data_IF_581243140697
#
_entry.id   IF_581243140697
#
_cell.length_a   1.000
_cell.length_b   1.000
_cell.length_c   1.000
_cell.angle_alpha   90.00
_cell.angle_beta   90.00
_cell.angle_gamma   90.00
#
_symmetry.space_group_name_H-M   'P 1'
#
loop_
_entity.id
_entity.type
_entity.pdbx_description
1 polymer ?
#
# COMPACT_ATOMS: atom_id res chain seq x y z
N UNK A 1 50.50 -15.73 -9.32
CA UNK A 1 51.58 -16.49 -8.64
C UNK A 1 50.50 -17.34 -7.02
N UNK A 2 50.35 -18.40 -7.19
CA UNK A 2 49.65 -19.08 -6.39
C UNK A 2 50.21 -19.76 -4.92
N UNK A 3 49.13 -19.86 -3.86
CA UNK A 3 48.88 -20.91 -2.63
C UNK A 3 48.30 -20.47 -1.62
N UNK A 4 47.07 -21.26 -1.45
CA UNK A 4 46.34 -22.67 -1.13
C UNK A 4 46.98 -22.72 0.93
N UNK A 5 45.89 -22.59 1.59
CA UNK A 5 45.98 -23.68 2.53
C UNK A 5 44.52 -24.26 2.85
N UNK A 6 44.25 -25.67 2.62
CA UNK A 6 43.65 -26.61 3.25
C UNK A 6 42.70 -26.47 4.33
N UNK A 7 42.15 -26.65 4.88
CA UNK A 7 41.81 -27.65 5.53
C UNK A 7 40.02 -28.69 5.50
N UNK A 8 39.92 -29.88 5.04
CA UNK A 8 39.40 -30.81 4.65
C UNK A 8 39.10 -31.25 6.83
N UNK A 9 37.54 -31.35 6.54
CA UNK A 9 36.52 -32.09 7.02
C UNK A 9 35.50 -32.87 6.53
N UNK A 10 35.79 -34.27 5.64
CA UNK A 10 35.09 -35.17 5.55
C UNK A 10 33.83 -34.87 6.01
N UNK A 11 32.84 -35.02 5.52
CA UNK A 11 31.43 -35.47 6.02
C UNK A 11 31.12 -35.89 4.68
N UNK A 12 30.14 -37.30 4.40
CA UNK A 12 29.96 -37.77 3.52
C UNK A 12 28.44 -36.94 2.98
N UNK A 13 29.05 -36.27 1.69
CA UNK A 13 27.78 -35.75 0.79
C UNK A 13 26.66 -36.79 -0.18
N UNK A 14 25.79 -37.56 0.55
CA UNK A 14 24.66 -38.17 -0.19
C UNK A 14 24.24 -37.18 -1.52
N UNK A 15 24.78 -37.35 -2.41
CA UNK A 15 24.39 -36.50 -4.07
C UNK A 15 22.98 -35.81 -3.31
N UNK A 16 22.30 -35.85 -3.04
CA UNK A 16 20.97 -35.08 -3.08
C UNK A 16 20.70 -34.04 -4.20
N UNK A 17 20.54 -34.31 -5.35
CA UNK A 17 19.93 -33.20 -6.57
C UNK A 17 19.55 -32.86 -6.14
N UNK A 18 19.59 -31.40 -5.78
CA UNK A 18 18.69 -30.49 -5.75
C UNK A 18 19.06 -29.87 -7.02
N UNK A 19 17.22 -30.39 -7.68
CA UNK A 19 16.49 -29.87 -8.71
C UNK A 19 16.03 -28.60 -8.15
N UNK A 20 17.10 -27.39 -8.34
CA UNK A 20 16.32 -26.25 -8.77
C UNK A 20 15.09 -26.08 -9.16
N UNK A 21 13.76 -26.56 -8.74
CA UNK A 21 12.41 -26.40 -9.12
C UNK A 21 12.56 -24.92 -8.52
N UNK A 22 13.54 -23.90 -9.84
CA UNK A 22 12.59 -22.48 -10.09
C UNK A 22 11.56 -22.53 -10.86
N UNK A 23 10.57 -22.45 -9.04
CA UNK A 23 9.54 -22.17 -9.31
C UNK A 23 8.88 -20.97 -10.06
N UNK A 24 8.56 -21.20 -11.78
CA UNK A 24 8.81 -19.61 -12.19
C UNK A 24 6.97 -19.16 -12.29
N UNK A 25 6.88 -18.59 -10.97
CA UNK A 25 6.28 -17.92 -10.81
C UNK A 25 6.01 -16.68 -11.53
N UNK A 26 5.52 -16.97 -12.74
CA UNK A 26 5.43 -15.78 -13.69
C UNK A 26 4.42 -14.69 -13.48
N UNK A 27 5.19 -13.66 -13.40
CA UNK A 27 4.94 -12.26 -12.47
C UNK A 27 3.30 -11.90 -13.89
N UNK A 28 2.59 -12.38 -13.31
CA UNK A 28 1.08 -12.05 -13.85
C UNK A 28 1.57 -10.76 -13.91
N UNK A 29 1.19 -10.21 -15.28
CA UNK A 29 1.11 -8.80 -15.22
C UNK A 29 -0.08 -7.95 -14.76
N UNK A 30 0.08 -7.52 -13.67
CA UNK A 30 -0.86 -7.38 -12.64
C UNK A 30 -1.07 -5.35 -12.84
N UNK A 31 -2.36 -5.03 -13.91
CA UNK A 31 -2.50 -3.07 -13.37
C UNK A 31 -2.68 -3.05 -12.29
N UNK A 32 -2.59 -2.00 -12.06
CA UNK A 32 -2.85 -0.62 -10.81
C UNK A 32 -2.98 0.54 -11.45
N UNK A 33 -4.52 0.73 -10.99
CA UNK A 33 -5.02 1.86 -11.64
C UNK A 33 -6.15 2.71 -10.75
N UNK A 34 -6.36 3.76 -11.56
CA UNK A 34 -7.49 4.41 -10.47
C UNK A 34 -8.73 5.68 -12.00
N UNK A 35 -9.56 5.04 -11.44
CA UNK A 35 -10.71 6.33 -12.11
C UNK A 35 -11.42 7.22 -10.80
N UNK A 36 -11.97 8.58 -11.85
CA UNK A 36 -12.20 9.62 -10.95
C UNK A 36 -13.39 10.14 -11.14
N UNK A 37 -14.32 10.31 -9.73
CA UNK A 37 -15.04 11.64 -9.58
C UNK A 37 -14.99 13.17 -9.36
N UNK A 38 -15.65 13.96 -9.57
CA UNK A 38 -15.48 15.08 -8.51
C UNK A 38 -15.33 15.14 -6.97
N UNK A 39 -15.62 14.05 -6.32
CA UNK A 39 -15.69 13.51 -4.77
C UNK A 39 -15.31 12.30 -4.61
N UNK A 40 -14.66 11.36 -5.84
CA UNK A 40 -14.48 9.95 -5.79
C UNK A 40 -13.47 9.68 -6.23
N UNK A 41 -12.99 8.34 -6.07
CA UNK A 41 -11.43 7.98 -6.45
C UNK A 41 -11.80 6.32 -6.15
N UNK A 42 -11.73 5.61 -7.59
CA UNK A 42 -11.67 3.89 -7.64
C UNK A 42 -10.67 3.55 -7.74
N UNK A 43 -10.07 3.01 -7.06
CA UNK A 43 -8.35 2.40 -7.05
C UNK A 43 -8.85 0.56 -7.31
N UNK A 44 -8.15 0.20 -8.20
CA UNK A 44 -8.15 -1.36 -8.45
C UNK A 44 -7.01 -1.72 -8.72
N UNK A 45 -6.90 -3.04 -8.10
CA UNK A 45 -5.45 -3.88 -9.13
C UNK A 45 -6.36 -4.80 -9.65
N UNK A 46 -6.07 -5.36 -11.32
CA UNK A 46 -6.75 -6.29 -11.67
C UNK A 46 -5.41 -7.42 -12.90
N UNK A 47 -6.31 -8.01 -12.79
CA UNK A 47 -5.32 -9.70 -13.42
C UNK A 47 -5.89 -10.14 -14.98
N UNK A 48 -5.32 -9.66 -16.14
CA UNK A 48 -6.32 -9.88 -17.09
C UNK A 48 -7.42 -8.83 -17.11
N UNK A 49 -8.63 -9.12 -17.55
CA UNK A 49 -9.91 -8.33 -17.17
C UNK A 49 -10.25 -8.88 -15.38
N UNK A 50 -9.98 -9.54 -14.47
CA UNK A 50 -10.39 -9.79 -13.38
C UNK A 50 -9.96 -9.01 -12.08
N UNK A 51 -11.10 -8.53 -11.83
CA UNK A 51 -10.17 -7.51 -10.67
C UNK A 51 -10.02 -8.13 -9.47
N UNK A 52 -8.77 -8.28 -9.04
CA UNK A 52 -7.97 -8.64 -7.78
C UNK A 52 -8.29 -7.91 -6.62
N UNK A 53 -8.27 -6.67 -7.00
CA UNK A 53 -8.72 -5.29 -5.69
C UNK A 53 -9.62 -4.36 -6.30
N UNK A 54 -10.70 -4.13 -5.56
CA UNK A 54 -11.48 -2.62 -5.78
C UNK A 54 -11.75 -2.19 -5.07
N UNK A 55 -11.58 -0.93 -4.42
CA UNK A 55 -12.02 0.26 -3.65
C UNK A 55 -12.36 1.21 -4.19
N UNK A 56 -13.69 1.88 -3.21
CA UNK A 56 -13.98 3.54 -4.05
C UNK A 56 -13.80 3.96 -2.52
N UNK A 57 -13.13 5.05 -2.91
CA UNK A 57 -13.06 6.41 -1.91
C UNK A 57 -13.94 7.24 -2.11
N UNK A 58 -14.70 7.80 -1.05
CA UNK A 58 -15.57 8.84 -1.50
C UNK A 58 -15.35 10.11 -0.54
N UNK A 59 -15.57 11.18 -0.23
CA UNK A 59 -15.21 12.43 0.15
C UNK A 59 -16.18 13.57 0.17
N UNK A 60 -16.53 14.09 1.98
CA UNK A 60 -17.19 15.28 1.89
C UNK A 60 -16.45 15.94 3.06
N UNK A 61 -16.60 17.24 3.59
CA UNK A 61 -15.83 17.98 4.87
C UNK A 61 -15.80 17.25 5.94
N UNK A 62 -16.98 16.97 6.17
CA UNK A 62 -16.76 16.07 7.72
C UNK A 62 -17.02 14.55 7.20
N UNK A 63 -16.92 13.86 6.29
CA UNK A 63 -17.22 12.90 6.15
C UNK A 63 -16.33 11.77 4.80
N UNK A 64 -15.59 10.64 4.99
CA UNK A 64 -14.96 10.00 4.24
C UNK A 64 -15.29 8.38 4.50
N UNK A 65 -15.63 7.72 3.33
CA UNK A 65 -16.05 6.59 2.83
C UNK A 65 -15.26 5.77 2.18
N UNK A 66 -14.80 4.76 2.57
CA UNK A 66 -13.89 3.79 1.52
C UNK A 66 -14.56 2.48 1.90
N UNK A 67 -15.35 1.97 0.58
CA UNK A 67 -15.52 0.48 -0.02
C UNK A 67 -14.96 -0.58 -0.50
N UNK A 68 -14.87 -1.44 0.06
CA UNK A 68 -14.13 -2.55 -0.53
C UNK A 68 -14.77 -3.92 -1.34
N UNK A 69 -15.16 -3.89 -2.34
CA UNK A 69 -15.82 -4.69 -2.92
C UNK A 69 -15.30 -5.85 -3.67
N UNK A 70 -14.17 -5.60 -3.47
CA UNK A 70 -12.80 -7.23 -4.09
C UNK A 70 -11.51 -7.08 -3.74
N UNK A 71 -11.14 -8.25 -2.67
CA UNK A 71 -10.14 -8.12 -2.36
C UNK A 71 -10.04 -9.61 -1.50
N UNK A 72 -9.31 -9.98 -0.36
CA UNK A 72 -8.87 -10.94 0.21
C UNK A 72 -11.04 -10.67 1.23
N UNK A 73 -11.13 -11.77 1.93
CA UNK A 73 -12.41 -11.80 2.50
C UNK A 73 -12.55 -11.11 3.92
N UNK A 74 -11.13 -10.72 4.92
CA UNK A 74 -11.02 -9.99 5.26
C UNK A 74 -10.48 -8.41 5.59
N UNK A 75 -10.49 -8.34 3.98
CA UNK A 75 -10.79 -6.32 4.09
C UNK A 75 -11.89 -5.86 3.19
N UNK A 76 -12.84 -6.69 2.87
CA UNK A 76 -13.95 -6.32 2.63
C UNK A 76 -14.77 -6.17 3.32
N UNK A 77 -15.77 -4.66 3.04
CA UNK A 77 -16.33 -4.12 3.51
C UNK A 77 -16.25 -2.69 3.32
N UNK A 78 -16.68 -1.57 4.25
CA UNK A 78 -16.92 -0.37 4.79
C UNK A 78 -15.69 -0.14 5.59
N UNK A 79 -15.00 0.90 5.39
CA UNK A 79 -14.76 2.42 6.40
C UNK A 79 -15.61 3.34 6.39
N UNK A 80 -16.00 3.96 7.61
CA UNK A 80 -16.33 5.56 7.47
C UNK A 80 -15.62 5.64 8.75
N UNK A 81 -15.67 7.38 8.52
CA UNK A 81 -14.71 8.16 8.90
C UNK A 81 -15.78 9.34 8.84
N UNK A 82 -16.58 9.72 10.25
CA UNK A 82 -16.75 10.69 10.54
C UNK A 82 -16.21 11.69 11.80
N UNK A 83 -16.00 12.68 11.45
CA UNK A 83 -15.41 13.03 12.82
C UNK A 83 -13.79 13.00 12.94
N UNK A 84 -13.62 12.54 14.67
CA UNK A 84 -12.27 11.69 14.96
C UNK A 84 -12.62 10.44 14.75
N UNK A 85 -13.76 9.97 14.98
CA UNK A 85 -14.54 8.24 14.66
C UNK A 85 -14.09 7.76 13.57
N UNK A 86 -13.16 6.93 13.44
CA UNK A 86 -13.05 5.78 12.32
C UNK A 86 -13.64 4.37 12.64
N UNK A 87 -14.87 4.15 11.88
CA UNK A 87 -15.21 2.47 11.75
C UNK A 87 -15.56 1.53 10.96
N UNK A 88 -15.28 0.59 10.74
CA UNK A 88 -15.26 -0.59 10.12
C UNK A 88 -16.38 -1.40 10.26
N UNK A 89 -16.97 -1.48 9.02
CA UNK A 89 -18.13 -2.79 8.89
C UNK A 89 -17.72 -3.95 7.66
N UNK A 90 -18.15 -4.71 8.16
CA UNK A 90 -18.46 -6.23 7.44
C UNK A 90 -19.27 -5.69 5.89
N UNK A 91 -19.59 -7.16 5.31
CA UNK A 91 -20.72 -6.58 4.03
C UNK A 91 -21.94 -6.82 4.23
N UNK A 92 -22.34 -7.35 5.56
CA UNK A 92 -23.45 -7.35 6.13
C UNK A 92 -24.05 -5.83 6.55
N UNK A 93 -23.28 -4.77 7.28
CA UNK A 93 -23.10 -3.46 7.74
C UNK A 93 -23.36 -3.72 9.38
N UNK A 94 -22.80 -5.08 9.86
CA UNK A 94 -21.80 -5.13 10.96
C UNK A 94 -20.71 -4.19 11.40
N UNK A 95 -20.59 -3.87 12.43
CA UNK A 95 -19.71 -2.96 13.18
C UNK A 95 -18.52 -4.49 13.49
N UNK A 96 -16.93 -3.76 12.97
CA UNK A 96 -16.17 -5.18 12.95
C UNK A 96 -15.57 -4.87 14.21
N UNK A 97 -15.45 -2.87 14.10
CA UNK A 97 -14.30 -2.25 15.33
C UNK A 97 -14.37 -0.50 14.48
N UNK A 98 -14.36 -0.25 15.73
CA UNK A 98 -13.92 1.42 16.05
C UNK A 98 -12.96 1.52 17.00
N UNK A 99 -12.33 2.68 16.31
CA UNK A 99 -10.88 4.03 17.13
C UNK A 99 -11.49 5.37 16.97
N UNK A 100 -10.87 6.06 17.76
CA UNK A 100 -11.17 7.62 17.81
C UNK A 100 -9.24 7.79 16.97
N UNK A 101 -9.17 8.87 16.19
CA UNK A 101 -8.57 9.94 15.81
C UNK A 101 -7.81 11.09 16.84
N UNK A 102 -6.85 11.55 16.77
CA UNK A 102 -6.94 12.73 17.61
C UNK A 102 -7.22 14.20 16.40
N UNK A 103 -7.94 15.35 16.71
CA UNK A 103 -7.84 16.36 15.91
C UNK A 103 -6.43 16.69 15.23
N UNK A 104 -5.42 16.52 15.75
CA UNK A 104 -4.24 16.56 15.27
C UNK A 104 -3.82 15.24 14.23
N UNK A 105 -4.07 14.07 14.29
CA UNK A 105 -3.64 13.22 13.51
C UNK A 105 -4.14 12.97 12.30
N UNK A 106 -3.51 13.04 11.36
CA UNK A 106 -3.34 12.57 9.89
C UNK A 106 -3.87 11.25 9.56
N UNK A 107 -4.60 10.93 8.74
CA UNK A 107 -5.06 9.77 8.37
C UNK A 107 -4.38 9.52 6.66
N UNK A 108 -3.88 8.32 6.42
CA UNK A 108 -3.43 7.49 4.92
C UNK A 108 -3.96 6.12 4.91
N UNK A 109 -4.56 6.35 3.80
CA UNK A 109 -5.55 5.28 3.75
C UNK A 109 -4.48 4.30 2.30
N UNK A 110 -4.14 3.13 2.37
CA UNK A 110 -3.29 2.66 1.13
C UNK A 110 -3.62 2.91 0.05
N UNK A 111 -4.89 2.91 -0.58
CA UNK A 111 -5.35 3.51 -1.56
C UNK A 111 -5.55 4.96 -2.06
N UNK A 112 -4.87 5.59 -0.94
CA UNK A 112 -4.92 7.57 -1.03
C UNK A 112 -3.40 7.63 -0.24
N UNK A 113 -2.08 7.06 -0.70
CA UNK A 113 -1.48 7.54 -0.48
C UNK A 113 -0.60 8.10 -1.19
N UNK A 114 -1.06 8.26 -2.56
CA UNK A 114 -0.53 9.28 -3.58
C UNK A 114 -1.26 10.69 -3.39
N UNK A 115 -2.48 10.66 -2.93
CA UNK A 115 -3.06 11.97 -2.23
C UNK A 115 -2.70 12.80 -0.99
N UNK A 116 -2.01 12.08 0.10
CA UNK A 116 -1.44 11.93 1.19
C UNK A 116 -0.40 12.83 0.52
N UNK A 117 0.51 12.11 -0.02
CA UNK A 117 1.94 12.78 -0.64
C UNK A 117 1.27 13.91 -0.84
N UNK A 118 0.68 14.26 -1.90
CA UNK A 118 0.24 15.53 -2.66
C UNK A 118 -0.12 16.95 -1.76
N UNK A 119 -1.03 15.87 -0.45
CA UNK A 119 -1.39 17.49 0.65
C UNK A 119 -0.25 17.75 0.91
N UNK A 120 0.72 16.89 1.54
CA UNK A 120 1.42 17.43 2.23
C UNK A 120 2.82 17.76 1.68
N UNK A 121 2.76 17.86 -0.02
CA UNK A 121 4.25 17.45 -0.87
C UNK A 121 5.41 19.05 -0.17
N UNK A 122 4.79 19.91 0.29
CA UNK A 122 5.74 20.79 0.47
C UNK A 122 6.56 20.83 2.02
N UNK A 123 5.87 20.01 2.58
CA UNK A 123 6.58 19.60 3.98
C UNK A 123 7.53 18.44 3.65
N UNK A 124 7.32 17.77 3.06
CA UNK A 124 7.87 16.37 2.71
C UNK A 124 9.02 16.63 1.40
N UNK A 125 9.02 17.58 0.31
CA UNK A 125 10.19 18.11 -0.14
C UNK A 125 11.08 18.55 0.57
N UNK A 126 10.36 19.66 1.43
CA UNK A 126 11.60 20.31 2.59
C UNK A 126 12.11 19.36 3.94
N UNK A 127 12.05 18.04 3.25
CA UNK A 127 12.41 16.66 3.98
C UNK A 127 11.99 16.13 5.61
N UNK A 128 11.04 16.96 5.83
CA UNK A 128 10.05 16.56 6.91
C UNK A 128 9.77 15.13 6.64
N UNK A 129 9.40 14.44 7.77
CA UNK A 129 8.78 12.78 7.46
C UNK A 129 7.66 12.56 8.46
N UNK A 130 6.73 12.92 7.86
CA UNK A 130 5.18 12.81 8.16
C UNK A 130 4.67 11.60 8.75
N UNK A 131 4.29 11.36 9.87
CA UNK A 131 3.48 10.46 10.91
C UNK A 131 1.89 10.45 10.22
N UNK A 132 1.83 9.59 9.80
CA UNK A 132 -0.30 9.06 9.80
C UNK A 132 -0.74 8.31 10.64
N UNK A 133 -1.46 8.04 10.73
CA UNK A 133 -2.38 6.84 11.04
C UNK A 133 -3.27 6.09 10.22
N UNK A 134 -2.95 4.58 9.88
CA UNK A 134 -4.23 4.05 8.73
C UNK A 134 -4.71 2.75 9.26
N UNK A 135 -5.83 2.45 8.63
CA UNK A 135 -6.68 1.48 9.55
C UNK A 135 -5.67 0.00 8.75
N UNK A 136 -6.00 -0.88 9.87
CA UNK A 136 -5.03 -2.34 9.46
C UNK A 136 -6.31 -3.30 9.47
N UNK A 137 -7.04 -3.26 8.61
CA UNK A 137 -8.41 -4.05 9.16
C UNK A 137 -8.17 -5.40 9.64
N UNK A 138 -7.24 -6.34 9.39
CA UNK A 138 -6.79 -7.70 10.20
C UNK A 138 -6.70 -7.58 11.05
N UNK A 139 -6.06 -6.26 11.92
CA UNK A 139 -5.32 -6.29 13.27
C UNK A 139 -6.58 -5.54 14.00
N UNK A 140 -7.83 -4.72 13.58
CA UNK A 140 -8.60 -4.24 13.91
C UNK A 140 -9.20 -2.73 14.83
N UNK A 141 -7.53 -2.13 14.22
CA UNK A 141 -6.74 -0.74 14.94
C UNK A 141 -6.48 0.08 13.44
N UNK A 142 -6.61 1.08 14.34
CA UNK A 142 -5.17 2.31 13.17
C UNK A 142 -3.88 2.02 14.13
N UNK A 143 -3.35 2.35 12.79
CA UNK A 143 -1.51 2.21 12.96
C UNK A 143 -0.93 3.33 12.31
N UNK A 144 0.66 3.16 12.80
CA UNK A 144 0.87 4.85 12.27
C UNK A 144 1.68 4.33 11.40
N UNK A 145 1.97 4.98 10.04
CA UNK A 145 2.84 5.07 9.16
C UNK A 145 3.60 6.46 9.23
N UNK A 146 5.09 6.11 8.11
CA UNK A 146 5.73 7.00 7.98
C UNK A 146 5.97 7.41 6.67
N UNK A 147 5.67 8.28 6.38
CA UNK A 147 6.00 9.05 5.16
C UNK A 147 7.18 9.69 4.61
N UNK A 148 8.14 9.71 3.91
CA UNK A 148 9.07 10.20 3.91
C UNK A 148 9.67 10.86 2.43
N UNK A 149 10.28 12.05 2.21
CA UNK A 149 10.79 12.31 0.77
C UNK A 149 12.51 11.25 0.52
N UNK A 150 12.57 10.60 -0.38
CA UNK A 150 14.03 10.23 -0.86
C UNK A 150 14.71 10.23 -1.62
N UNK A 151 14.18 11.84 -1.85
CA UNK A 151 15.12 12.56 -3.31
C UNK A 151 14.54 12.57 -4.59
N UNK A 152 14.81 12.72 -5.68
CA UNK A 152 15.08 12.95 -7.08
C UNK A 152 15.60 12.51 -7.78
N UNK A 153 15.22 11.42 -8.78
CA UNK A 153 15.76 10.52 -9.78
C UNK A 153 15.35 10.69 -11.20
N UNK A 154 15.97 11.40 -12.13
CA UNK A 154 15.18 11.10 -13.58
C UNK A 154 14.16 11.74 -13.77
N UNK A 155 13.97 12.93 -13.04
CA UNK A 155 12.86 13.71 -13.47
C UNK A 155 12.10 13.43 -12.33
N UNK A 156 12.00 12.77 -11.55
CA UNK A 156 10.72 11.86 -10.43
C UNK A 156 11.02 12.10 -9.55
N UNK A 157 9.88 12.27 -8.33
CA UNK A 157 9.88 12.69 -6.90
C UNK A 157 9.60 11.47 -6.67
N UNK A 158 10.93 10.54 -5.71
CA UNK A 158 10.53 9.59 -4.88
C UNK A 158 9.89 9.60 -3.08
N UNK A 159 9.15 8.75 -2.91
CA UNK A 159 8.60 8.77 -1.57
C UNK A 159 8.37 7.74 -1.48
N UNK A 160 8.88 7.31 -0.01
CA UNK A 160 8.56 5.74 0.75
C UNK A 160 7.49 6.26 2.24
N UNK A 161 6.54 5.34 2.11
CA UNK A 161 5.59 5.08 2.77
C UNK A 161 6.05 3.63 3.56
N UNK A 162 5.96 3.59 4.93
CA UNK A 162 6.87 3.02 5.69
C UNK A 162 6.01 2.35 6.94
N UNK A 163 6.36 1.84 7.95
CA UNK A 163 6.00 1.57 9.14
C UNK A 163 6.23 2.27 10.13
N UNK A 164 5.48 2.74 10.72
CA UNK A 164 6.00 4.00 11.88
C UNK A 164 5.86 3.38 13.17
N UNK A 165 6.05 1.67 13.56
CA UNK A 165 6.68 1.60 14.72
C UNK A 165 6.90 0.15 15.02
N UNK A 166 7.61 -0.03 15.27
CA UNK A 166 8.89 -1.39 15.54
C UNK A 166 7.37 -2.66 15.22
N UNK A 167 6.18 -2.79 16.00
CA UNK A 167 5.43 -3.48 15.76
C UNK A 167 4.93 -3.79 14.34
N UNK A 168 4.80 -2.69 13.48
CA UNK A 168 4.60 -3.17 12.38
C UNK A 168 5.42 -3.40 11.47
N UNK A 169 6.62 -3.19 11.82
CA UNK A 169 8.24 -3.78 10.71
C UNK A 169 8.11 -5.24 10.73
N UNK A 170 7.19 -5.66 11.67
CA UNK A 170 7.23 -7.55 11.56
C UNK A 170 6.28 -7.78 10.93
N UNK A 171 5.17 -6.89 10.04
CA UNK A 171 4.27 -7.63 9.04
C UNK A 171 4.07 -6.73 8.24
N UNK A 172 4.74 -5.52 7.55
CA UNK A 172 4.46 -4.93 6.65
C UNK A 172 6.06 -4.03 6.35
N UNK A 173 6.88 -4.49 4.90
CA UNK A 173 7.67 -3.81 4.21
C UNK A 173 6.93 -1.83 3.28
N UNK A 174 8.03 -1.57 3.48
CA UNK A 174 7.94 -0.15 2.89
C UNK A 174 7.23 0.04 1.38
N UNK A 175 7.12 0.87 1.10
CA UNK A 175 6.46 1.12 -0.44
C UNK A 175 6.75 2.46 -0.49
N UNK A 176 7.51 2.26 -1.89
CA UNK A 176 7.84 3.93 -2.59
C UNK A 176 7.26 3.95 -3.91
N UNK A 177 6.91 5.06 -3.65
CA UNK A 177 5.55 5.65 -4.57
C UNK A 177 6.55 6.86 -5.34
N UNK A 178 6.78 6.50 -6.76
CA UNK A 178 7.24 8.14 -7.74
C UNK A 178 6.13 8.67 -8.48
N UNK A 179 6.73 9.85 -8.59
CA UNK A 179 5.77 10.71 -8.40
C UNK A 179 6.64 11.20 -9.93
N UNK A 180 5.63 12.51 -11.15
CA UNK A 180 6.60 12.90 -11.98
C UNK A 180 7.05 14.13 -11.02
N UNK A 181 7.91 15.26 -11.44
CA UNK A 181 7.98 16.42 -11.17
C UNK A 181 6.74 17.37 -10.99
N UNK A 182 5.76 17.37 -11.61
CA UNK A 182 4.35 18.49 -10.63
C UNK A 182 3.69 17.48 -9.58
N UNK A 183 4.25 16.47 -9.86
CA UNK A 183 3.34 15.63 -7.99
C UNK A 183 1.64 15.53 -8.57
N UNK A 184 1.30 15.33 -9.83
CA UNK A 184 0.47 14.96 -10.19
C UNK A 184 -0.21 13.70 -10.52
N UNK A 185 0.72 12.90 -11.11
CA UNK A 185 0.32 11.55 -11.39
C UNK A 185 1.58 10.78 -10.50
N UNK A 186 1.21 9.32 -9.98
CA UNK A 186 2.07 8.24 -9.80
C UNK A 186 2.52 7.67 -11.04
N UNK A 187 4.12 7.30 -11.60
CA UNK A 187 4.16 7.10 -12.77
C UNK A 187 5.22 5.65 -12.48
N UNK A 188 5.39 5.62 -11.11
CA UNK A 188 5.99 3.82 -10.57
C UNK A 188 5.61 3.63 -9.47
N UNK A 189 5.42 2.68 -8.60
CA UNK A 189 5.82 2.31 -7.53
C UNK A 189 6.06 1.02 -7.56
N UNK A 190 6.78 0.38 -5.91
CA UNK A 190 7.21 -0.43 -5.94
C UNK A 190 6.99 -0.78 -4.30
N UNK A 191 6.28 -2.36 -4.16
CA UNK A 191 6.42 -2.97 -2.48
C UNK A 191 5.19 -3.63 -2.91
N UNK A 192 4.49 -3.81 -1.65
CA UNK A 192 3.67 -4.65 -1.41
C UNK A 192 1.95 -4.04 -1.55
N UNK A 193 1.71 -4.40 -2.48
CA UNK A 193 -0.10 -4.12 -3.12
C UNK A 193 -1.10 -5.43 -2.31
N UNK A 194 -2.35 -4.64 -2.13
CA UNK A 194 -3.76 -5.43 -1.50
C UNK A 194 -4.14 -6.43 -2.70
N UNK A 195 -4.05 -7.54 -1.41
CA UNK A 195 -3.88 -9.24 -1.62
C UNK A 195 -5.66 -10.00 -2.22
N UNK A 196 -4.88 -10.49 -3.35
CA UNK A 196 -6.36 -11.45 -3.85
C UNK A 196 -6.29 -12.74 -2.57
N UNK A 197 -7.95 -13.48 -2.46
CA UNK A 197 -7.64 -14.66 -1.83
C UNK A 197 -6.87 -15.54 -2.93
N UNK A 198 -5.36 -16.28 -2.07
CA UNK A 198 -5.10 -17.70 -2.52
C UNK A 198 -5.82 -18.45 -2.76
N UNK A 199 -5.49 -19.54 -3.43
CA UNK A 199 -6.22 -21.15 -3.45
C UNK A 199 -6.41 -21.64 -1.95
N UNK A 200 -5.82 -21.41 -1.01
CA UNK A 200 -5.54 -21.73 0.18
C UNK A 200 -6.56 -21.09 1.10
N UNK A 201 -7.07 -19.82 0.79
CA UNK A 201 -7.47 -19.02 1.72
C UNK A 201 -6.91 -18.33 2.46
N UNK A 202 -5.64 -17.70 2.06
CA UNK A 202 -4.61 -16.89 2.84
C UNK A 202 -4.20 -15.85 1.98
N UNK A 203 -4.01 -14.77 2.82
CA UNK A 203 -3.97 -13.29 2.28
C UNK A 203 -2.53 -13.65 1.40
N UNK A 204 -2.39 -13.48 0.31
CA UNK A 204 -1.27 -13.44 -0.74
C UNK A 204 -1.12 -11.73 -1.06
N UNK A 205 -0.15 -11.11 -0.62
CA UNK A 205 0.25 -9.88 -0.59
C UNK A 205 1.23 -9.93 -2.41
N UNK A 206 0.64 -9.12 -2.87
CA UNK A 206 1.02 -9.13 -4.44
C UNK A 206 2.20 -8.09 -4.22
N UNK A 207 3.14 -8.40 -4.70
CA UNK A 207 4.77 -7.39 -5.04
C UNK A 207 4.63 -6.97 -6.21
N UNK A 208 4.12 -5.69 -6.59
CA UNK A 208 4.65 -5.14 -7.49
C UNK A 208 6.15 -3.96 -7.80
N UNK A 209 6.66 -4.18 -8.96
CA UNK A 209 8.03 -3.70 -8.86
C UNK A 209 8.43 -2.97 -10.31
N UNK A 210 7.50 -1.87 -10.43
CA UNK A 210 7.68 -1.26 -12.00
C UNK A 210 6.79 0.20 -12.21
N UNK A 211 7.66 0.58 -13.60
CA UNK A 211 6.51 1.96 -14.31
C UNK A 211 5.30 1.25 -14.27
N UNK A 212 3.94 1.94 -13.90
CA UNK A 212 2.87 1.72 -14.00
C UNK A 212 2.42 2.02 -15.80
N UNK A 213 1.48 1.20 -16.21
CA UNK A 213 1.27 1.15 -18.00
C UNK A 213 0.61 2.22 -18.35
N UNK A 214 -0.26 2.98 -17.26
CA UNK A 214 -0.76 4.22 -17.14
C UNK A 214 -0.12 5.40 -16.11
N UNK A 215 0.42 6.31 -15.92
CA UNK A 215 0.09 6.96 -15.18
C UNK A 215 -1.21 7.18 -14.32
N UNK A 216 -0.84 6.64 -12.77
CA UNK A 216 -1.89 7.22 -12.46
C UNK A 216 -1.85 8.48 -11.28
N UNK A 217 -2.93 9.03 -11.96
CA UNK A 217 -3.93 10.87 -11.68
C UNK A 217 -3.88 10.98 -10.50
N UNK A 218 -3.28 11.79 -9.40
CA UNK A 218 -3.54 12.05 -7.96
C UNK A 218 -4.44 12.75 -7.84
N UNK A 219 -5.60 12.56 -7.18
CA UNK A 219 -6.84 13.76 -7.18
C UNK A 219 -6.59 14.82 -5.74
N UNK A 220 -7.26 15.70 -6.17
CA UNK A 220 -6.81 16.45 -5.23
C UNK A 220 -8.14 16.40 -4.15
N UNK A 221 -7.93 16.49 -2.80
CA UNK A 221 -8.75 16.09 -1.78
C UNK A 221 -8.74 17.31 -1.24
N UNK A 222 -10.01 18.23 -1.14
CA UNK A 222 -9.84 19.37 -0.21
C UNK A 222 -11.17 18.82 1.01
N UNK A 223 -11.11 19.92 1.79
CA UNK A 223 -12.18 19.14 3.08
C UNK A 223 -12.63 18.21 3.24
N UNK A 224 -12.28 17.49 4.18
CA UNK A 224 -12.25 15.96 4.24
C UNK A 224 -11.34 15.81 5.41
N UNK A 225 -11.89 14.78 6.54
CA UNK A 225 -11.70 14.60 7.82
C UNK A 225 -10.59 13.95 7.73
N UNK A 226 -9.32 13.21 6.47
CA UNK A 226 -8.71 12.87 6.44
C UNK A 226 -7.37 13.55 7.08
N UNK A 227 -7.44 15.14 6.83
CA UNK A 227 -5.82 15.84 7.28
C UNK A 227 -6.28 17.39 7.50
#
# INVERSE_FOLDING_TARGET
MSRISLYLKNKMIVPVAWLAVASPIAHAEFLLGATFGENSKTYYVKQQDSFLYKAKATWQAERFELDIAKGHPSQLGKLLIVDDTVSAFDLSGELIWQDNKKDTDKLCLPELFGEFIKAHAEQLLNGEKLKCLGPVLKAKKLAPFMVSYKGEKAGKHRFQVGPGSLGMWLFMDSVDIYFNENLNRIVSYAGVTPAPEDKRKKMAYLEFKGALDKDNQVALIRNSPLW
#
